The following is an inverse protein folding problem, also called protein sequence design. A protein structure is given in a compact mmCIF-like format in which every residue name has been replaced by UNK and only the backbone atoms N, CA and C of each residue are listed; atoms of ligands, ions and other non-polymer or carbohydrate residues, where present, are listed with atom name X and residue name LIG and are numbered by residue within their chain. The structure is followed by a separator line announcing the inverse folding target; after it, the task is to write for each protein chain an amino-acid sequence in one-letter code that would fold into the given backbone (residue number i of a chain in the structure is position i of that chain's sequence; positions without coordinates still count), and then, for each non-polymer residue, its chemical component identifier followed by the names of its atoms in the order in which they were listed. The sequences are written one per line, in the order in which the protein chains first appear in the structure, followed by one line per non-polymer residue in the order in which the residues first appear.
data_IF_563763730088
#
_entry.id   IF_563763730088
#
_cell.length_a   1.000
_cell.length_b   1.000
_cell.length_c   1.000
_cell.angle_alpha   90.00
_cell.angle_beta   90.00
_cell.angle_gamma   90.00
#
_symmetry.space_group_name_H-M   'P 1'
#
loop_
_entity.id
_entity.type
_entity.pdbx_description
1 polymer ?
#
# COMPACT_ATOMS: atom_id res chain seq x y z
N UNK A 1 2.85 3.24 17.73
CA UNK A 1 1.82 3.74 17.33
C UNK A 1 1.28 3.15 15.79
N UNK A 2 -0.29 2.60 16.48
CA UNK A 2 -1.05 1.61 15.22
C UNK A 2 -1.32 2.54 14.65
N UNK A 3 -1.47 2.64 12.97
CA UNK A 3 -2.25 3.03 12.54
C UNK A 3 -3.54 2.67 11.54
N UNK A 4 -4.98 3.28 11.63
CA UNK A 4 -6.03 2.71 11.09
C UNK A 4 -6.07 2.46 10.07
N UNK A 5 -6.45 1.77 8.68
CA UNK A 5 -6.45 1.83 7.72
C UNK A 5 -8.06 2.47 7.28
N UNK A 6 -8.45 3.30 6.71
CA UNK A 6 -9.57 3.94 6.17
C UNK A 6 -9.13 4.53 4.91
N UNK A 7 -10.95 4.95 4.25
CA UNK A 7 -11.33 5.54 2.82
C UNK A 7 -10.33 6.43 2.56
N UNK A 8 -10.06 7.44 3.32
CA UNK A 8 -9.05 9.12 3.65
C UNK A 8 -7.89 8.47 3.28
N UNK A 9 -7.14 7.16 3.84
CA UNK A 9 -5.69 6.66 3.39
C UNK A 9 -5.74 6.12 2.72
N UNK A 10 -6.79 5.47 1.83
CA UNK A 10 -6.61 4.69 0.68
C UNK A 10 -6.80 6.05 -0.81
N UNK A 11 -7.69 6.93 -0.54
CA UNK A 11 -7.46 8.19 -1.76
C UNK A 11 -6.23 8.71 -1.32
N UNK A 12 -5.75 8.65 -0.40
CA UNK A 12 -4.75 9.71 0.00
C UNK A 12 -3.78 8.80 -0.76
N UNK A 13 -3.69 7.57 -0.73
CA UNK A 13 -2.87 6.85 -1.67
C UNK A 13 -2.54 7.12 -2.90
N UNK A 14 -3.76 6.98 -3.18
CA UNK A 14 -3.95 6.88 -4.90
C UNK A 14 -4.04 7.84 -5.75
N UNK A 15 -3.73 9.16 -4.67
CA UNK A 15 -3.32 10.49 -5.22
C UNK A 15 -1.99 10.51 -5.20
N UNK A 16 -1.15 9.90 -4.29
CA UNK A 16 0.72 9.97 -4.04
C UNK A 16 0.98 9.69 -4.83
N UNK A 17 0.61 8.18 -4.92
CA UNK A 17 1.53 6.68 -5.34
C UNK A 17 1.62 7.42 -7.30
N UNK A 18 0.22 8.19 -7.71
CA UNK A 18 0.39 8.59 -9.07
C UNK A 18 1.55 9.44 -9.34
N UNK A 19 2.06 10.59 -8.31
CA UNK A 19 2.70 11.50 -8.53
C UNK A 19 4.12 10.84 -8.44
N UNK A 20 4.24 9.41 -7.69
CA UNK A 20 5.13 9.09 -7.99
C UNK A 20 5.55 8.14 -8.83
N UNK A 21 4.64 7.62 -9.47
CA UNK A 21 4.94 6.86 -10.55
C UNK A 21 5.05 7.43 -12.05
N UNK A 22 5.10 8.93 -11.90
CA UNK A 22 5.27 9.95 -13.10
C UNK A 22 6.41 9.72 -13.76
N UNK A 23 7.47 9.40 -11.99
CA UNK A 23 8.90 9.46 -12.43
C UNK A 23 9.56 8.17 -13.39
N UNK A 24 9.72 7.60 -14.22
CA UNK A 24 9.54 6.06 -14.97
C UNK A 24 10.80 5.66 -14.35
N UNK A 25 10.40 4.45 -14.11
CA UNK A 25 11.12 2.91 -13.34
C UNK A 25 11.30 2.60 -12.24
N UNK A 26 10.28 3.83 -11.46
CA UNK A 26 10.72 3.61 -9.89
C UNK A 26 9.68 2.58 -9.45
N UNK A 27 9.94 1.29 -8.58
CA UNK A 27 9.23 0.54 -7.53
C UNK A 27 8.91 1.49 -6.73
N UNK A 28 7.48 1.06 -6.40
CA UNK A 28 6.62 1.57 -4.74
C UNK A 28 6.54 0.39 -3.89
N UNK A 29 7.08 0.70 -3.04
CA UNK A 29 6.61 -0.27 -1.94
C UNK A 29 5.75 0.06 -0.66
N UNK A 30 4.53 -0.75 -0.89
CA UNK A 30 3.31 -0.27 0.15
C UNK A 30 3.79 -0.90 1.35
N UNK A 31 4.28 -0.51 2.93
CA UNK A 31 4.74 -1.15 3.82
C UNK A 31 3.07 -0.69 4.65
N UNK A 32 2.50 -1.84 5.04
CA UNK A 32 1.30 -2.18 5.54
C UNK A 32 1.39 -2.98 6.86
N UNK A 33 2.63 -3.07 7.45
CA UNK A 33 2.79 -3.99 8.60
C UNK A 33 2.34 -3.85 10.06
N UNK A 34 2.36 -2.10 10.06
CA UNK A 34 1.66 -1.41 11.36
C UNK A 34 0.71 -1.03 11.60
N UNK A 35 -0.04 -1.73 10.24
CA UNK A 35 -1.47 -0.93 10.19
C UNK A 35 -2.73 -1.67 10.88
N UNK A 36 -3.34 -1.44 11.81
CA UNK A 36 -4.02 -2.00 12.38
C UNK A 36 -5.35 -2.17 11.12
N UNK A 37 -6.72 -2.63 11.04
CA UNK A 37 -7.22 -2.69 9.91
C UNK A 37 -8.79 -2.87 10.60
N UNK A 38 -9.62 -1.71 10.41
CA UNK A 38 -10.93 -1.81 11.09
C UNK A 38 -11.57 -2.95 10.07
N UNK A 39 -11.54 -2.87 8.90
CA UNK A 39 -12.51 -4.14 8.54
C UNK A 39 -11.60 -4.29 6.99
N UNK A 40 -12.33 -5.93 6.80
CA UNK A 40 -11.59 -6.21 5.15
C UNK A 40 -12.25 -5.21 3.91
N UNK A 41 -13.31 -4.74 3.56
CA UNK A 41 -13.51 -3.70 3.17
C UNK A 41 -11.97 -2.60 2.53
N UNK A 42 -11.64 -2.38 3.74
CA UNK A 42 -10.66 -1.43 3.12
C UNK A 42 -9.23 -1.79 3.11
N UNK A 43 -9.24 -2.89 3.28
CA UNK A 43 -7.86 -4.01 2.50
C UNK A 43 -8.16 -4.10 1.11
N UNK A 44 -9.54 -4.44 0.87
CA UNK A 44 -9.79 -4.88 -0.71
C UNK A 44 -9.93 -3.75 -0.83
N UNK A 45 -9.96 -2.53 -0.88
CA UNK A 45 -10.17 -1.06 -1.18
C UNK A 45 -8.82 -0.88 -1.72
N UNK A 46 -7.81 -0.81 -0.44
CA UNK A 46 -6.32 -0.62 -0.74
C UNK A 46 -5.80 -1.53 -2.31
N UNK A 47 -5.63 -2.88 -1.85
CA UNK A 47 -5.26 -3.65 -3.00
C UNK A 47 -6.01 -3.61 -4.27
N UNK A 48 -7.33 -2.96 -4.57
CA UNK A 48 -7.68 -2.88 -5.77
C UNK A 48 -6.73 -1.05 -6.41
N UNK A 49 -6.75 -0.67 -5.70
CA UNK A 49 -5.74 0.49 -6.08
C UNK A 49 -4.53 0.61 -6.42
N UNK A 50 -3.95 -0.66 -5.67
CA UNK A 50 -2.66 -1.26 -6.43
C UNK A 50 -2.36 -2.24 -7.29
N UNK A 51 -3.67 -3.09 -7.18
CA UNK A 51 -3.84 -3.85 -8.83
C UNK A 51 -4.12 -2.95 -10.36
N UNK A 52 -5.12 -1.54 -9.80
CA UNK A 52 -4.74 -0.68 -10.84
C UNK A 52 -3.89 -0.14 -11.37
N UNK A 53 -2.75 0.26 -10.26
CA UNK A 53 -1.79 0.35 -10.65
C UNK A 53 -0.87 -0.17 -11.48
N UNK A 54 -1.04 -0.99 -11.44
CA UNK A 54 -0.06 -1.89 -11.67
C UNK A 54 -0.72 -2.45 -13.27
N UNK A 55 -2.22 -3.26 -13.39
CA UNK A 55 -2.31 -2.75 -14.47
C UNK A 55 -1.94 -1.72 -15.69
N UNK A 56 -1.71 -0.87 -14.89
CA UNK A 56 -0.90 0.51 -15.97
C UNK A 56 0.50 0.56 -16.58
N UNK A 57 0.88 -0.45 -15.85
CA UNK A 57 2.14 -0.78 -16.06
C UNK A 57 3.61 -0.26 -15.09
N UNK A 58 2.72 0.21 -13.56
CA UNK A 58 3.34 0.59 -12.48
C UNK A 58 4.06 -0.44 -11.64
N UNK A 59 5.29 -0.53 -11.10
CA UNK A 59 5.48 -1.50 -10.24
C UNK A 59 5.06 -0.91 -8.66
N UNK A 60 4.11 -1.26 -8.39
CA UNK A 60 3.91 -1.27 -6.95
C UNK A 60 3.54 -2.55 -6.66
N UNK A 61 3.85 -2.37 -5.55
CA UNK A 61 4.16 -3.77 -4.38
C UNK A 61 3.32 -3.32 -2.92
N UNK A 62 2.66 -4.02 -2.45
CA UNK A 62 2.20 -3.98 -1.07
C UNK A 62 3.26 -5.12 -0.45
N UNK A 63 3.88 -4.63 0.38
CA UNK A 63 4.38 -5.32 1.55
C UNK A 63 3.83 -5.64 2.97
N UNK A 64 3.34 -6.65 3.09
CA UNK A 64 2.39 -7.30 4.21
C UNK A 64 2.71 -8.77 4.78
N UNK A 65 3.11 -8.45 6.30
CA UNK A 65 3.09 -9.80 7.15
C UNK A 65 2.01 -10.75 7.34
N UNK A 66 1.11 -9.44 7.64
CA UNK A 66 -0.40 -10.01 8.11
C UNK A 66 -1.29 -11.43 7.38
N UNK A 67 -1.53 -12.26 7.92
CA UNK A 67 -2.02 -13.18 7.12
C UNK A 67 -3.52 -13.12 6.70
N UNK A 68 -4.59 -11.95 7.02
CA UNK A 68 -5.38 -11.56 6.58
C UNK A 68 -5.08 -10.47 5.13
N UNK A 69 -4.07 -9.56 4.96
CA UNK A 69 -3.31 -9.18 4.00
C UNK A 69 -2.91 -10.40 3.14
N UNK A 70 -2.28 -11.12 3.56
CA UNK A 70 -1.46 -11.90 2.19
C UNK A 70 -3.08 -12.98 1.73
N UNK A 71 -4.00 -13.29 2.39
CA UNK A 71 -5.50 -13.44 1.84
C UNK A 71 -5.80 -12.71 0.99
N UNK A 72 -5.88 -11.12 1.34
CA UNK A 72 -6.52 -9.97 0.41
C UNK A 72 -5.40 -10.06 -0.67
N UNK A 73 -4.51 -9.78 -0.73
CA UNK A 73 -2.76 -9.71 -1.83
C UNK A 73 -3.59 -10.71 -2.85
N UNK A 74 -3.12 -12.11 -2.33
CA UNK A 74 -3.81 -13.57 -3.61
C UNK A 74 -4.83 -13.07 -3.79
N UNK A 75 -6.07 -12.46 -2.90
CA UNK A 75 -7.28 -12.43 -4.02
C UNK A 75 -7.26 -11.31 -5.28
N UNK A 76 -6.71 -10.12 -5.12
CA UNK A 76 -6.96 -8.81 -5.87
C UNK A 76 -5.31 -8.76 -6.16
N UNK A 77 -4.56 -9.01 -5.95
CA UNK A 77 -3.06 -8.81 -6.76
C UNK A 77 -2.56 -9.69 -7.62
N UNK A 78 -3.38 -10.59 -8.20
CA UNK A 78 -2.47 -12.05 -8.59
C UNK A 78 -1.28 -11.85 -9.51
N UNK A 79 -0.14 -12.50 -8.80
CA UNK A 79 0.99 -12.22 -9.64
C UNK A 79 2.17 -11.46 -8.99
N UNK A 80 1.66 -10.48 -7.56
CA UNK A 80 2.89 -9.66 -7.53
C UNK A 80 4.01 -10.19 -6.97
N UNK A 81 5.25 -9.81 -7.37
CA UNK A 81 6.27 -10.04 -7.28
C UNK A 81 6.47 -10.48 -5.97
N UNK A 82 7.51 -10.79 -5.00
CA UNK A 82 7.82 -10.76 -3.33
C UNK A 82 8.70 -9.61 -2.69
N UNK A 83 8.74 -9.05 -2.28
CA UNK A 83 9.18 -7.66 -1.43
C UNK A 83 9.83 -8.95 -0.89
N UNK A 84 11.18 -8.73 -0.88
CA UNK A 84 12.72 -9.15 -0.46
C UNK A 84 13.20 -8.36 -0.04
N UNK A 85 14.45 -8.48 1.03
CA UNK A 85 15.14 -7.46 1.93
C UNK A 85 16.01 -6.82 0.71
N UNK A 86 15.91 -7.51 -0.73
CA UNK A 86 17.28 -6.50 -1.25
C UNK A 86 16.29 -5.39 -2.22
N UNK A 87 14.87 -5.66 -2.53
CA UNK A 87 14.05 -4.70 -2.98
C UNK A 87 13.43 -3.40 -1.77
N UNK A 88 13.77 -4.24 -0.39
CA UNK A 88 13.42 -3.03 0.67
C UNK A 88 15.03 -2.16 0.47
N UNK A 89 16.02 -2.59 0.53
CA UNK A 89 17.26 -2.10 0.63
C UNK A 89 17.58 -1.28 -0.62
N UNK A 90 16.93 -1.43 -1.83
CA UNK A 90 16.98 -0.91 -2.57
C UNK A 90 15.85 0.38 -3.26
N UNK A 91 14.77 -0.13 -2.97
CA UNK A 91 13.78 0.91 -3.75
C UNK A 91 13.92 2.52 -2.81
N UNK A 92 14.12 3.12 -3.43
CA UNK A 92 14.43 4.33 -3.39
C UNK A 92 13.07 5.04 -3.14
N UNK A 93 11.85 4.46 -2.72
CA UNK A 93 10.58 5.09 -2.27
C UNK A 93 9.50 4.03 -1.89
N UNK A 94 9.54 4.15 -0.41
CA UNK A 94 8.71 3.41 0.37
C UNK A 94 7.45 4.40 1.00
N UNK A 95 6.31 3.97 0.31
CA UNK A 95 5.13 4.56 1.14
C UNK A 95 4.39 4.04 2.40
N UNK A 96 5.09 4.41 3.49
CA UNK A 96 4.23 3.67 4.82
C UNK A 96 2.99 4.15 4.97
N UNK A 97 1.76 3.84 5.13
CA UNK A 97 0.79 4.02 5.19
C UNK A 97 0.46 3.81 7.07
N UNK A 98 0.78 5.14 7.50
CA UNK A 98 0.66 5.65 9.03
C UNK A 98 -0.39 6.23 9.33
N UNK A 99 -1.58 6.05 9.32
CA UNK A 99 -3.01 6.89 9.65
C UNK A 99 -2.06 7.81 11.18
N UNK A 100 -1.70 8.98 10.99
CA UNK A 100 -1.68 9.90 12.28
C UNK A 100 -3.30 9.89 12.53
N UNK A 101 -3.87 9.61 13.64
CA UNK A 101 -5.45 10.48 14.13
C UNK A 101 -5.01 11.84 14.00
N UNK A 102 -5.89 12.81 12.93
CA UNK A 102 -5.82 13.85 12.75
C UNK A 102 -6.00 14.40 14.46
N UNK A 103 -4.99 14.50 15.10
CA UNK A 103 -5.54 15.74 16.43
C UNK A 103 -6.60 16.20 16.16
N UNK A 104 -7.82 16.59 16.29
CA UNK A 104 -8.64 17.35 16.15
C UNK A 104 -8.13 18.52 16.80
N UNK A 105 -7.70 19.83 16.39
CA UNK A 105 -7.37 20.74 17.39
C UNK A 105 -8.54 21.54 17.96
N UNK A 106 -8.71 21.42 19.07
CA UNK A 106 -9.75 22.14 19.87
C UNK A 106 -9.29 23.22 20.48
#
# INVERSE_FOLDING_TARGET
MIGVLDAELVAAFSTHERGLAGLGGATVVVDVHDLHVAGEADMHALAKVVAAARCQGRDVRLDARGLHWKRTAKKTLSAQPPVDAQLRSSVRRTVILAHSPRKKRR
#
